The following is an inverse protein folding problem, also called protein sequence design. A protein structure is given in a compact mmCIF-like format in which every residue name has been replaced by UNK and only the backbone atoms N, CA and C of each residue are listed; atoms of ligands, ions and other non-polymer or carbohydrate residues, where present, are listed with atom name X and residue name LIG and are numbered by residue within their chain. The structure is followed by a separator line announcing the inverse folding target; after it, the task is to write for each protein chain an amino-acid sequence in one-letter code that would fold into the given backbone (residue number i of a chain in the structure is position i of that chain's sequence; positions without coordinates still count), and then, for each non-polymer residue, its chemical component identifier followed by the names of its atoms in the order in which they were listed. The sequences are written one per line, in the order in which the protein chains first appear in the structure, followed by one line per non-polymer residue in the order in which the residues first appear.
data_IF_210161068913
#
_entry.id   IF_210161068913
#
_cell.length_a   1.000
_cell.length_b   1.000
_cell.length_c   1.000
_cell.angle_alpha   90.00
_cell.angle_beta   90.00
_cell.angle_gamma   90.00
#
_symmetry.space_group_name_H-M   'P 1'
#
loop_
_entity.id
_entity.type
_entity.pdbx_description
1 polymer ?
#
# COMPACT_ATOMS: atom_id res chain seq x y z
N UNK A 1 12.79 13.23 -9.70
CA UNK A 1 11.71 12.57 -8.53
C UNK A 1 10.68 12.20 -9.31
N UNK A 2 10.17 10.95 -8.75
CA UNK A 2 8.98 10.26 -9.10
C UNK A 2 8.96 9.07 -8.99
N UNK A 3 7.67 8.38 -9.11
CA UNK A 3 7.39 6.76 -8.10
C UNK A 3 7.78 5.92 -8.89
N UNK A 4 8.54 5.23 -7.79
CA UNK A 4 8.88 4.05 -7.97
C UNK A 4 7.96 2.93 -7.46
N UNK A 5 7.51 1.90 -8.77
CA UNK A 5 6.80 0.67 -8.46
C UNK A 5 7.34 -0.63 -7.80
N UNK A 6 6.67 -0.14 -6.70
CA UNK A 6 7.29 -1.55 -5.34
C UNK A 6 6.52 -2.68 -5.44
N UNK A 7 5.54 -2.59 -5.86
CA UNK A 7 4.16 -3.75 -6.03
C UNK A 7 3.41 -3.78 -6.94
N UNK A 8 3.03 -4.76 -7.53
CA UNK A 8 1.95 -4.97 -8.36
C UNK A 8 1.19 -6.75 -8.14
N UNK A 9 0.20 -6.50 -7.79
CA UNK A 9 -0.32 -7.98 -7.40
C UNK A 9 -0.35 -8.42 -8.59
N UNK A 10 -0.79 -8.15 -10.10
CA UNK A 10 -1.26 -9.07 -11.18
C UNK A 10 0.08 -9.83 -11.43
N UNK A 11 1.10 -9.22 -10.95
CA UNK A 11 2.60 -10.19 -11.30
C UNK A 11 2.98 -10.98 -10.07
N UNK A 12 2.16 -11.25 -8.88
CA UNK A 12 2.23 -11.33 -7.63
C UNK A 12 1.33 -12.72 -7.01
N UNK A 13 0.42 -12.74 -7.86
CA UNK A 13 -0.73 -13.53 -7.52
C UNK A 13 -1.73 -12.89 -6.29
N UNK A 14 -1.75 -11.91 -6.05
CA UNK A 14 -2.15 -11.22 -4.82
C UNK A 14 -1.43 -11.36 -3.54
N UNK A 15 -0.40 -11.73 -3.41
CA UNK A 15 -0.02 -12.41 -2.23
C UNK A 15 0.18 -11.07 -1.51
N UNK A 16 -0.53 -10.89 -0.02
CA UNK A 16 0.14 -10.51 0.62
C UNK A 16 1.86 -10.49 1.39
N UNK A 17 1.97 -11.54 1.49
CA UNK A 17 3.66 -12.51 1.64
C UNK A 17 4.47 -10.98 0.61
N UNK A 18 4.14 -11.02 -0.65
CA UNK A 18 5.07 -10.67 -1.27
C UNK A 18 4.91 -9.07 -1.46
N UNK A 19 3.76 -8.77 -1.08
CA UNK A 19 3.46 -7.11 -1.02
C UNK A 19 4.34 -6.24 0.39
N UNK A 20 4.37 -7.42 1.30
CA UNK A 20 5.03 -7.04 2.42
C UNK A 20 6.77 -6.87 2.84
N UNK A 21 6.92 -8.06 1.57
CA UNK A 21 8.61 -8.64 1.23
C UNK A 21 8.93 -6.98 0.15
N UNK A 22 7.89 -6.42 -0.46
CA UNK A 22 9.01 -5.21 -1.39
C UNK A 22 8.47 -3.84 -0.55
N UNK A 23 7.46 -4.11 0.36
CA UNK A 23 7.03 -2.42 0.88
C UNK A 23 6.87 -2.21 1.87
N UNK A 24 7.57 -3.27 2.88
CA UNK A 24 7.94 -3.26 3.77
C UNK A 24 9.26 -2.30 4.32
N UNK A 25 9.03 -0.92 5.09
CA UNK A 25 10.81 -0.53 5.65
C UNK A 25 10.65 0.92 4.53
N UNK A 26 9.79 0.72 3.28
CA UNK A 26 10.36 1.58 1.86
C UNK A 26 9.93 3.56 2.27
N UNK A 27 9.43 3.42 3.71
CA UNK A 27 8.87 4.74 4.06
C UNK A 27 7.61 5.08 2.95
N UNK A 28 7.24 6.08 3.04
CA UNK A 28 5.56 6.51 2.31
C UNK A 28 5.47 6.19 1.30
N UNK A 29 4.40 5.30 1.14
CA UNK A 29 3.56 4.65 0.28
C UNK A 29 2.43 5.12 -0.38
N UNK A 30 2.08 5.58 -1.91
CA UNK A 30 0.69 4.92 -2.09
C UNK A 30 0.48 3.70 -2.71
N UNK A 31 -1.06 3.20 -2.23
CA UNK A 31 -1.52 1.91 -2.85
C UNK A 31 -2.72 2.11 -3.63
N UNK A 32 -2.86 1.63 -4.56
CA UNK A 32 -3.95 1.78 -5.70
C UNK A 32 -4.41 0.11 -5.58
N UNK A 33 -5.44 -0.41 -5.59
CA UNK A 33 -6.46 -0.90 -5.91
C UNK A 33 -7.82 -0.78 -6.57
N UNK A 34 -7.67 -1.55 -7.82
CA UNK A 34 -8.79 -1.92 -8.82
C UNK A 34 -9.40 -3.50 -8.36
N UNK A 35 -11.23 -3.01 -8.35
CA UNK A 35 -11.87 -4.02 -7.76
C UNK A 35 -12.37 -4.87 -8.96
N UNK A 36 -12.78 -6.13 -9.57
CA UNK A 36 -13.76 -6.78 -10.79
C UNK A 36 -14.67 -6.08 -11.26
N UNK A 37 -15.09 -4.93 -10.48
CA UNK A 37 -16.22 -4.31 -10.89
C UNK A 37 -15.89 -3.01 -11.58
N UNK A 38 -14.61 -2.96 -11.85
CA UNK A 38 -13.62 -1.48 -12.38
C UNK A 38 -13.35 -0.27 -11.41
N UNK A 39 -13.74 -0.29 -9.91
CA UNK A 39 -13.97 0.81 -8.72
C UNK A 39 -12.43 0.45 -8.24
N UNK A 40 -11.95 2.18 -8.32
CA UNK A 40 -10.54 2.18 -7.87
C UNK A 40 -10.41 2.69 -6.68
N UNK A 41 -9.65 2.45 -5.59
CA UNK A 41 -9.69 2.74 -4.49
C UNK A 41 -8.16 2.81 -3.60
N UNK A 42 -7.73 3.27 -2.84
CA UNK A 42 -6.29 3.41 -2.30
C UNK A 42 -5.96 4.24 -0.74
N UNK A 43 -4.71 4.61 -0.70
CA UNK A 43 -4.86 5.22 0.47
C UNK A 43 -2.88 5.58 -0.01
N UNK A 44 -2.73 7.01 0.38
CA UNK A 44 -1.58 7.35 1.15
C UNK A 44 -1.19 7.00 2.29
N UNK A 45 0.05 6.02 2.64
CA UNK A 45 0.66 5.54 4.00
C UNK A 45 1.89 6.61 3.96
N UNK A 46 1.57 7.61 4.91
CA UNK A 46 2.80 8.46 5.41
C UNK A 46 4.25 7.70 5.68
N UNK A 47 3.93 6.76 6.42
CA UNK A 47 4.46 6.15 7.40
C UNK A 47 5.13 4.99 6.68
N UNK A 48 6.18 3.69 7.07
CA UNK A 48 6.47 2.39 6.08
C UNK A 48 5.19 1.30 6.64
N UNK A 49 5.28 1.16 5.92
CA UNK A 49 4.55 -0.67 6.22
C UNK A 49 5.26 -1.60 7.32
N UNK A 50 5.10 -2.75 7.89
CA UNK A 50 5.91 -3.31 7.85
C UNK A 50 4.85 -4.72 9.08
N UNK A 51 5.66 -5.49 8.84
CA UNK A 51 5.21 -7.27 9.41
C UNK A 51 5.21 -7.28 10.79
N UNK A 52 5.45 -6.46 11.91
CA UNK A 52 5.68 -6.53 13.47
C UNK A 52 4.28 -7.03 14.28
N UNK A 53 3.32 -7.08 13.31
CA UNK A 53 1.88 -7.49 14.07
C UNK A 53 1.54 -6.21 15.16
N UNK A 54 2.36 -5.17 15.07
CA UNK A 54 1.89 -4.13 15.89
C UNK A 54 0.39 -2.84 14.84
N UNK A 55 -0.36 -3.02 15.85
CA UNK A 55 -1.43 -1.46 14.92
C UNK A 55 -0.48 0.04 15.43
N UNK A 56 -0.36 0.59 14.17
CA UNK A 56 -0.06 2.38 14.17
C UNK A 56 -1.34 2.82 13.88
N UNK A 57 -0.57 4.26 14.83
CA UNK A 57 -1.75 5.26 14.47
C UNK A 57 -1.45 5.65 13.15
N UNK A 58 -2.02 5.62 12.16
CA UNK A 58 -1.80 6.87 11.11
C UNK A 58 -1.31 8.20 11.17
N UNK A 59 -0.75 9.22 11.05
CA UNK A 59 -0.85 10.68 10.83
C UNK A 59 -1.31 11.30 10.15
N UNK A 60 -1.41 12.56 11.08
CA UNK A 60 -2.13 13.50 10.05
C UNK A 60 -1.75 13.64 8.29
N UNK A 61 -1.28 13.02 7.55
CA UNK A 61 -1.04 12.48 6.30
C UNK A 61 -0.98 11.95 5.77
N UNK A 62 -2.24 10.83 6.59
CA UNK A 62 -2.46 9.54 6.09
C UNK A 62 -3.95 9.66 5.59
N UNK A 63 -3.62 9.25 3.76
CA UNK A 63 -5.30 9.58 3.46
C UNK A 63 -5.69 8.39 2.92
N UNK A 64 -7.00 7.44 3.50
CA UNK A 64 -7.52 6.97 2.62
C UNK A 64 -9.17 7.46 2.00
N UNK A 65 -8.89 7.06 0.44
CA UNK A 65 -10.02 7.37 -0.41
C UNK A 65 -10.72 6.06 -0.42
N UNK A 66 -11.92 5.79 0.22
CA UNK A 66 -13.04 5.06 0.41
C UNK A 66 -14.14 6.30 -0.65
N UNK A 67 -14.69 5.27 -0.93
CA UNK A 67 -15.75 5.99 -2.01
C UNK A 67 -17.57 6.25 -0.76
#
# INVERSE_FOLDING_TARGET
MGFELLYQASDNEFSASSFHSACDGKGATITLIETTLGCVFGGYNSQSWNSDGKWYYGDKKCLYLHW
#
